data_IF_178362298126
#
_entry.id   IF_178362298126
#
_cell.length_a   1.000
_cell.length_b   1.000
_cell.length_c   1.000
_cell.angle_alpha   90.00
_cell.angle_beta   90.00
_cell.angle_gamma   90.00
#
_symmetry.space_group_name_H-M   'P 1'
#
loop_
_entity.id
_entity.type
_entity.pdbx_description
1 polymer ?
#
# COMPACT_ATOMS: atom_id res chain seq x y z
N UNK A 1 29.72 0.86 -24.09
CA UNK A 1 29.12 -0.17 -23.98
C UNK A 1 29.71 -0.67 -22.69
N UNK A 2 28.74 -0.09 -21.77
CA UNK A 2 29.59 -0.24 -20.34
C UNK A 2 28.69 -1.45 -19.85
N UNK A 3 28.98 -2.54 -18.76
CA UNK A 3 29.43 -4.00 -18.34
C UNK A 3 27.79 -4.49 -17.66
N UNK A 4 26.73 -4.89 -18.19
CA UNK A 4 25.86 -5.52 -17.83
C UNK A 4 25.92 -6.41 -16.73
N UNK A 5 26.95 -7.22 -16.76
CA UNK A 5 27.05 -8.61 -16.20
C UNK A 5 28.14 -8.13 -14.86
N UNK A 6 28.46 -6.77 -14.33
CA UNK A 6 28.85 -6.76 -12.95
C UNK A 6 27.84 -6.74 -12.05
N UNK A 7 27.28 -6.22 -12.36
CA UNK A 7 26.06 -5.50 -11.48
C UNK A 7 24.92 -6.82 -10.86
N UNK A 8 24.85 -7.94 -12.26
CA UNK A 8 24.28 -8.78 -11.59
C UNK A 8 25.16 -9.66 -10.86
N UNK A 9 26.28 -9.35 -11.04
CA UNK A 9 27.19 -10.62 -9.61
C UNK A 9 27.56 -9.64 -8.43
N UNK A 10 27.19 -8.51 -8.28
CA UNK A 10 27.43 -7.69 -7.16
C UNK A 10 25.83 -8.05 -6.34
N UNK A 11 25.09 -8.02 -7.42
CA UNK A 11 23.02 -8.36 -6.57
C UNK A 11 23.43 -9.65 -6.04
N UNK A 12 23.74 -10.86 -6.76
CA UNK A 12 24.07 -11.76 -6.34
C UNK A 12 25.28 -12.45 -5.27
N UNK A 13 26.41 -11.87 -5.25
CA UNK A 13 26.90 -11.67 -4.01
C UNK A 13 26.41 -11.04 -2.61
N UNK A 14 25.72 -9.82 -3.37
CA UNK A 14 24.86 -9.60 -1.28
C UNK A 14 23.95 -10.17 -0.97
N UNK A 15 22.76 -10.78 -2.53
CA UNK A 15 21.85 -11.70 -1.60
C UNK A 15 23.03 -12.54 -0.80
N UNK A 16 23.79 -13.41 -1.27
CA UNK A 16 24.59 -14.13 -0.43
C UNK A 16 25.58 -13.88 0.53
N UNK A 17 25.61 -13.08 0.40
CA UNK A 17 26.44 -12.41 1.18
C UNK A 17 25.83 -11.39 2.84
N UNK A 18 24.53 -11.84 2.36
CA UNK A 18 23.67 -10.87 3.42
C UNK A 18 23.15 -12.48 4.10
N UNK A 19 22.43 -13.20 3.11
CA UNK A 19 22.38 -14.53 3.57
C UNK A 19 23.19 -15.09 4.42
N UNK A 20 24.42 -15.41 4.15
CA UNK A 20 25.55 -15.97 5.07
C UNK A 20 25.57 -14.90 6.95
N UNK A 21 25.50 -13.71 6.82
CA UNK A 21 25.15 -13.09 8.38
C UNK A 21 24.31 -13.53 8.69
N UNK A 22 23.03 -14.25 8.62
CA UNK A 22 21.48 -14.65 8.66
C UNK A 22 21.38 -16.09 9.59
N UNK A 23 22.69 -16.60 8.75
CA UNK A 23 22.26 -18.40 9.36
C UNK A 23 22.32 -18.76 10.18
N UNK A 24 23.12 -17.67 11.45
CA UNK A 24 22.91 -18.52 12.93
C UNK A 24 21.64 -17.27 13.59
N UNK A 25 20.85 -16.69 13.09
CA UNK A 25 19.82 -15.90 13.66
C UNK A 25 18.54 -16.04 13.43
N UNK A 26 17.33 -16.25 14.37
CA UNK A 26 15.58 -16.42 14.56
C UNK A 26 15.77 -15.59 13.08
N UNK A 27 15.16 -15.36 12.27
CA UNK A 27 14.07 -14.69 11.17
C UNK A 27 13.08 -15.07 10.42
N UNK A 28 11.86 -14.27 10.02
CA UNK A 28 11.18 -14.89 9.02
C UNK A 28 11.25 -13.12 8.54
N UNK A 29 10.87 -13.23 6.85
CA UNK A 29 10.65 -12.92 5.70
C UNK A 29 9.71 -12.72 5.53
N UNK A 30 8.89 -11.15 4.98
CA UNK A 30 7.92 -11.26 4.16
C UNK A 30 7.86 -10.20 3.17
N UNK A 31 7.68 -10.31 1.68
CA UNK A 31 7.13 -9.20 0.96
C UNK A 31 6.02 -9.09 0.08
N UNK A 32 5.71 -8.14 -0.75
CA UNK A 32 4.34 -7.66 -0.96
C UNK A 32 4.92 -6.60 -1.75
N UNK A 33 4.45 -6.27 -3.04
CA UNK A 33 4.16 -5.50 -4.19
C UNK A 33 4.21 -3.67 -4.09
N UNK A 34 4.64 -3.33 -4.17
CA UNK A 34 4.47 -1.92 -4.33
C UNK A 34 4.33 -0.91 -5.47
N UNK A 35 3.31 0.17 -5.12
CA UNK A 35 3.38 0.77 -6.15
C UNK A 35 4.15 2.37 -5.77
N UNK A 36 4.63 3.02 -6.82
CA UNK A 36 5.20 4.48 -5.89
C UNK A 36 5.75 5.24 -4.96
N UNK A 37 6.84 4.19 -4.62
CA UNK A 37 7.97 3.72 -3.69
C UNK A 37 9.34 3.79 -4.51
N UNK A 38 9.82 5.15 -3.81
CA UNK A 38 11.39 4.52 -4.40
C UNK A 38 12.32 3.23 -3.33
N UNK A 39 13.19 2.93 -4.21
CA UNK A 39 14.29 2.19 -3.37
C UNK A 39 14.50 2.62 -2.54
N UNK A 40 14.48 2.32 -0.55
CA UNK A 40 14.77 2.46 0.53
C UNK A 40 14.70 1.70 1.80
N UNK A 41 15.87 1.46 2.61
CA UNK A 41 16.00 1.36 3.17
C UNK A 41 16.07 1.70 4.65
N UNK A 42 15.01 1.38 6.05
CA UNK A 42 14.68 1.65 6.87
C UNK A 42 14.64 0.37 7.57
N UNK A 43 15.00 0.79 9.64
CA UNK A 43 14.80 0.31 10.66
C UNK A 43 13.54 0.59 11.34
N UNK A 44 12.74 -0.06 11.77
CA UNK A 44 11.79 0.13 12.56
C UNK A 44 11.96 -0.77 13.81
N UNK A 45 12.51 0.05 15.19
CA UNK A 45 12.70 -0.87 16.78
C UNK A 45 11.24 -1.11 17.00
N UNK A 46 10.88 -2.74 16.89
CA UNK A 46 10.34 -2.85 17.89
C UNK A 46 10.33 -4.71 18.56
N UNK A 47 9.91 -4.38 20.11
CA UNK A 47 10.67 -5.11 21.47
C UNK A 47 9.20 -6.27 21.64
N UNK A 48 8.17 -6.29 21.06
CA UNK A 48 7.15 -7.24 21.26
C UNK A 48 7.24 -8.37 20.83
N UNK A 49 6.39 -9.24 21.93
CA UNK A 49 6.31 -10.50 21.71
C UNK A 49 7.97 -11.31 21.15
N UNK A 50 8.06 -12.15 20.11
CA UNK A 50 9.29 -12.59 19.45
C UNK A 50 10.02 -11.30 18.87
N UNK A 51 10.38 -10.51 18.13
CA UNK A 51 10.57 -9.68 17.18
C UNK A 51 11.33 -8.37 18.31
N UNK A 52 12.60 -8.29 17.84
CA UNK A 52 13.55 -7.53 17.92
C UNK A 52 13.93 -6.18 17.49
N UNK A 53 13.64 -6.52 15.84
CA UNK A 53 14.33 -5.70 14.78
C UNK A 53 13.08 -6.03 13.43
N UNK A 54 12.92 -4.76 13.12
CA UNK A 54 12.49 -4.99 11.94
C UNK A 54 12.91 -4.49 11.08
N UNK A 55 13.36 -4.45 9.72
CA UNK A 55 14.14 -4.05 8.68
C UNK A 55 13.24 -4.29 7.25
N UNK A 56 12.84 -2.74 6.85
CA UNK A 56 11.80 -2.58 6.31
C UNK A 56 13.27 -2.56 4.73
N UNK A 57 13.13 -3.23 3.23
CA UNK A 57 13.95 -3.33 2.21
C UNK A 57 12.78 -2.96 0.88
N UNK A 58 12.63 -1.59 -0.01
CA UNK A 58 11.94 -1.49 -0.83
C UNK A 58 12.97 -1.93 -1.76
N UNK A 59 13.17 -1.92 -2.55
CA UNK A 59 14.54 -2.09 -3.83
C UNK A 59 13.17 -2.64 -5.17
N UNK A 60 14.24 -2.10 -6.50
CA UNK A 60 13.55 -2.03 -7.89
C UNK A 60 14.46 -3.16 -8.42
N UNK A 61 13.23 -4.32 -8.84
CA UNK A 61 13.45 -5.05 -9.48
C UNK A 61 13.35 -4.69 -10.81
N UNK A 62 14.63 -5.36 -11.73
CA UNK A 62 14.82 -4.49 -13.00
C UNK A 62 14.08 -4.97 -14.14
N UNK A 63 13.66 -6.60 -14.22
CA UNK A 63 12.77 -7.16 -15.20
C UNK A 63 11.49 -8.06 -14.60
N UNK A 64 10.21 -7.74 -14.76
CA UNK A 64 9.45 -6.20 -14.90
C UNK A 64 10.52 -5.16 -13.81
N UNK A 65 10.32 -4.31 -14.41
CA UNK A 65 10.43 -2.75 -13.27
C UNK A 65 9.80 -2.88 -12.60
N UNK A 66 9.66 -3.75 -11.22
CA UNK A 66 9.12 -3.19 -9.91
C UNK A 66 9.59 -2.91 -8.89
N UNK A 67 8.92 -2.26 -7.59
CA UNK A 67 8.88 -1.88 -6.65
C UNK A 67 8.39 -2.74 -5.47
N UNK A 68 9.57 -3.73 -4.44
CA UNK A 68 9.39 -5.03 -3.93
C UNK A 68 9.68 -4.31 -2.69
N UNK A 69 8.72 -3.99 -1.94
CA UNK A 69 9.11 -4.38 -0.13
C UNK A 69 9.59 -5.36 0.58
N UNK A 70 10.47 -5.45 0.95
CA UNK A 70 10.86 -7.11 1.85
C UNK A 70 11.01 -6.59 3.43
N UNK A 71 10.46 -7.45 4.41
CA UNK A 71 9.53 -6.93 5.75
C UNK A 71 10.74 -8.19 6.43
N UNK A 72 11.98 -7.86 6.95
CA UNK A 72 12.90 -8.51 7.74
C UNK A 72 12.87 -8.75 8.73
N UNK A 73 11.92 -8.97 9.92
CA UNK A 73 12.16 -9.40 11.27
C UNK A 73 12.67 -10.35 11.85
N UNK A 74 13.83 -9.59 12.80
CA UNK A 74 14.56 -10.62 13.37
C UNK A 74 13.82 -10.99 14.95
N UNK A 75 14.02 -11.86 15.30
CA UNK A 75 13.62 -12.35 16.39
C UNK A 75 13.99 -12.89 17.73
N UNK A 76 14.18 -12.91 18.79
CA UNK A 76 14.61 -13.34 20.01
C UNK A 76 15.38 -14.68 19.86
N UNK A 77 16.44 -14.54 20.31
CA UNK A 77 17.16 -16.61 20.45
C UNK A 77 16.25 -17.53 21.19
N UNK A 78 15.71 -17.04 22.03
CA UNK A 78 14.72 -17.92 22.97
C UNK A 78 13.62 -18.30 22.33
N UNK A 79 13.32 -18.55 21.18
CA UNK A 79 11.86 -19.09 20.49
C UNK A 79 11.02 -20.24 20.99
N UNK A 80 10.59 -20.74 21.65
CA UNK A 80 9.88 -21.63 22.20
C UNK A 80 8.65 -22.52 20.93
N UNK A 81 8.69 -21.61 20.63
CA UNK A 81 7.06 -22.27 19.57
C UNK A 81 7.55 -21.27 18.22
N UNK A 82 7.86 -22.36 16.87
CA UNK A 82 7.91 -21.79 15.91
C UNK A 82 6.44 -21.15 15.27
N UNK A 83 5.54 -21.77 15.66
CA UNK A 83 3.95 -21.24 15.20
C UNK A 83 3.66 -20.13 15.71
N UNK A 84 3.96 -19.79 16.92
CA UNK A 84 3.36 -18.55 18.05
C UNK A 84 4.45 -17.59 17.11
N UNK A 85 5.80 -17.60 16.56
CA UNK A 85 6.51 -16.61 16.24
C UNK A 85 5.91 -16.71 14.73
N UNK A 86 5.47 -17.31 13.94
CA UNK A 86 4.90 -17.40 12.75
C UNK A 86 4.10 -16.30 12.40
N UNK A 87 3.23 -16.98 13.35
CA UNK A 87 1.87 -15.87 14.10
C UNK A 87 1.89 -14.42 14.12
N UNK A 88 3.16 -14.48 15.15
CA UNK A 88 3.28 -12.77 15.68
C UNK A 88 3.47 -12.28 14.52
N UNK A 89 4.93 -12.73 14.04
CA UNK A 89 5.59 -11.96 12.81
C UNK A 89 4.43 -11.62 11.44
N UNK A 90 3.38 -12.44 11.68
CA UNK A 90 2.49 -12.32 10.28
C UNK A 90 1.79 -11.17 10.89
N UNK A 91 1.16 -11.43 12.39
CA UNK A 91 0.29 -10.04 12.65
C UNK A 91 1.33 -8.39 12.75
N UNK A 92 2.50 -8.83 12.65
CA UNK A 92 3.19 -7.51 12.93
C UNK A 92 3.50 -6.68 11.36
N UNK A 93 3.62 -7.86 10.66
CA UNK A 93 3.67 -7.55 9.12
C UNK A 93 2.48 -6.96 8.74
N UNK A 94 1.81 -7.60 8.92
CA UNK A 94 -0.10 -6.64 9.10
C UNK A 94 -0.13 -5.46 9.04
N UNK A 95 0.03 -5.38 10.38
CA UNK A 95 0.11 -4.01 11.30
C UNK A 95 1.12 -2.72 10.52
N UNK A 96 2.35 -3.51 10.34
CA UNK A 96 2.80 -2.23 9.29
C UNK A 96 2.47 -2.21 8.07
N UNK A 97 2.01 -3.34 7.00
CA UNK A 97 1.49 -2.67 5.98
C UNK A 97 0.39 -1.46 6.11
N UNK A 98 -0.94 -2.03 7.18
CA UNK A 98 -2.11 -1.00 7.22
C UNK A 98 -0.99 0.55 7.79
N UNK A 99 -0.38 0.47 8.81
CA UNK A 99 -0.09 1.83 8.79
C UNK A 99 0.55 2.25 8.12
N UNK A 100 1.73 1.87 7.38
CA UNK A 100 2.28 2.09 5.89
C UNK A 100 1.67 2.90 4.81
N UNK A 101 0.05 2.26 4.58
CA UNK A 101 -0.91 2.23 3.78
C UNK A 101 -1.72 4.03 4.69
N UNK A 102 -1.81 3.74 5.85
CA UNK A 102 -2.14 4.53 6.65
C UNK A 102 -1.52 6.14 6.16
N UNK A 103 -0.32 5.77 6.86
CA UNK A 103 0.87 7.31 6.70
C UNK A 103 0.65 7.90 5.28
N UNK A 104 1.01 7.14 4.71
CA UNK A 104 1.90 7.18 3.21
C UNK A 104 0.25 7.50 2.14
N UNK A 105 -0.59 7.01 1.95
CA UNK A 105 -1.43 6.31 1.25
C UNK A 105 -0.80 5.43 0.05
N UNK A 106 -0.05 4.89 0.49
CA UNK A 106 1.24 3.79 -0.45
C UNK A 106 -0.04 2.56 -0.48
N UNK A 107 0.34 1.90 -1.91
CA UNK A 107 -0.10 0.78 -2.11
C UNK A 107 0.81 -0.22 -2.34
N UNK A 108 0.23 -1.44 -1.46
CA UNK A 108 0.75 -2.44 -1.63
C UNK A 108 0.34 -3.34 -0.93
N UNK A 109 0.87 -5.02 -1.84
CA UNK A 109 0.00 -5.83 -2.61
C UNK A 109 -0.21 -6.52 -1.45
N UNK A 110 -0.72 -8.30 -1.40
CA UNK A 110 -1.15 -9.50 -0.32
C UNK A 110 0.31 -9.47 0.07
N UNK A 111 0.48 -9.62 1.19
CA UNK A 111 1.95 -10.06 2.06
C UNK A 111 1.76 -11.44 1.68
N UNK A 112 3.12 -11.92 1.48
CA UNK A 112 3.11 -12.99 0.98
C UNK A 112 4.56 -13.77 1.91
N UNK A 113 5.05 -14.94 2.00
CA UNK A 113 5.86 -15.07 3.21
C UNK A 113 7.24 -15.28 2.21
N UNK A 114 7.87 -14.99 2.61
CA UNK A 114 9.64 -15.61 1.60
C UNK A 114 10.03 -16.81 2.36
N UNK A 115 11.58 -16.60 3.32
CA UNK A 115 12.09 -17.37 3.40
C UNK A 115 11.98 -16.81 5.03
N UNK A 116 12.52 -18.44 5.87
CA UNK A 116 12.58 -18.23 7.66
C UNK A 116 13.46 -19.12 8.40
N UNK A 117 14.22 -18.87 9.79
CA UNK A 117 14.98 -20.06 9.98
C UNK A 117 14.82 -19.18 11.25
N UNK A 118 13.94 -20.46 12.20
CA UNK A 118 13.75 -20.52 13.63
C UNK A 118 14.21 -21.66 14.64
N UNK A 119 15.42 -21.75 15.37
CA UNK A 119 16.15 -22.35 15.87
C UNK A 119 16.87 -23.64 14.85
N UNK A 120 17.26 -22.99 13.88
CA UNK A 120 17.76 -23.55 12.38
C UNK A 120 16.93 -24.75 11.89
N UNK A 121 15.84 -24.53 11.89
CA UNK A 121 14.58 -25.01 11.18
C UNK A 121 13.93 -24.02 10.18
N UNK A 122 13.76 -24.56 8.68
CA UNK A 122 13.15 -23.35 8.35
C UNK A 122 12.93 -23.77 6.84
N UNK A 123 12.11 -22.80 5.69
CA UNK A 123 12.05 -22.87 4.64
C UNK A 123 12.97 -21.64 3.53
N UNK A 124 13.36 -22.24 2.61
CA UNK A 124 14.40 -21.69 1.65
C UNK A 124 13.51 -21.38 0.95
N UNK A 125 12.96 -20.22 0.39
CA UNK A 125 12.40 -19.70 -0.68
C UNK A 125 10.97 -20.16 -0.83
N UNK A 126 10.16 -19.43 -1.24
CA UNK A 126 8.58 -19.55 -2.12
C UNK A 126 8.46 -18.03 -3.24
N UNK A 127 8.35 -18.25 -4.89
CA UNK A 127 8.15 -17.62 -4.84
C UNK A 127 7.12 -17.71 -6.32
N UNK A 128 6.36 -16.48 -6.16
CA UNK A 128 5.58 -16.40 -7.59
C UNK A 128 5.79 -14.67 -7.97
N UNK A 129 5.08 -14.38 -8.95
CA UNK A 129 5.33 -12.81 -9.11
C UNK A 129 4.19 -12.66 -10.48
N UNK A 130 3.71 -11.05 -10.23
CA UNK A 130 2.61 -10.80 -11.07
C UNK A 130 2.84 -9.36 -11.99
N UNK A 131 3.03 -8.83 -12.57
CA UNK A 131 3.47 -8.05 -13.32
C UNK A 131 2.46 -6.50 -13.58
N UNK A 132 3.00 -5.33 -12.87
CA UNK A 132 2.64 -4.04 -13.38
C UNK A 132 3.52 -3.03 -13.12
N UNK A 133 3.44 -1.75 -13.89
CA UNK A 133 4.66 -0.71 -14.45
C UNK A 133 4.09 0.96 -13.45
N UNK A 134 5.07 1.34 -13.14
CA UNK A 134 5.00 2.53 -12.66
C UNK A 134 5.80 3.58 -12.90
N UNK A 135 5.73 5.33 -12.17
CA UNK A 135 6.48 6.30 -11.64
C UNK A 135 6.40 6.21 -10.39
N UNK A 136 7.59 7.14 -9.53
CA UNK A 136 8.43 6.75 -8.41
C UNK A 136 7.92 8.07 -7.58
N UNK A 137 7.75 8.28 -5.93
CA UNK A 137 8.43 8.97 -5.04
C UNK A 137 9.07 8.41 -3.95
N UNK A 138 9.31 9.59 -2.96
CA UNK A 138 10.40 9.21 -2.10
C UNK A 138 9.69 9.03 -0.56
N UNK A 139 9.91 7.88 0.21
CA UNK A 139 9.79 7.77 1.29
C UNK A 139 10.45 8.47 2.53
N UNK A 140 9.22 9.40 3.04
CA UNK A 140 10.38 10.67 3.90
C UNK A 140 10.76 10.04 5.02
N UNK A 141 11.83 10.53 5.78
CA UNK A 141 13.20 9.89 6.46
C UNK A 141 12.44 10.06 8.27
N UNK A 142 11.41 10.85 8.08
CA UNK A 142 10.28 10.88 8.95
C UNK A 142 9.14 9.31 9.26
N UNK A 143 9.17 8.44 8.66
CA UNK A 143 8.19 7.44 8.48
C UNK A 143 8.80 6.40 9.33
N UNK A 144 10.22 6.03 9.55
CA UNK A 144 10.72 4.91 10.54
C UNK A 144 9.91 5.27 12.08
N UNK A 145 9.90 6.23 12.56
CA UNK A 145 9.84 7.09 13.73
C UNK A 145 8.30 6.98 13.83
N UNK A 146 7.52 7.03 13.01
CA UNK A 146 5.85 7.47 12.89
C UNK A 146 5.69 5.92 13.11
N UNK A 147 6.58 4.71 12.40
CA UNK A 147 5.86 3.39 12.13
C UNK A 147 6.12 2.78 13.88
N UNK A 148 7.56 3.26 14.19
CA UNK A 148 7.38 2.81 15.57
C UNK A 148 6.83 3.17 16.60
N UNK A 149 6.45 4.34 16.79
CA UNK A 149 5.21 4.90 17.63
C UNK A 149 3.91 4.31 17.42
N UNK A 150 3.75 3.71 15.68
CA UNK A 150 2.14 3.41 15.42
C UNK A 150 2.32 2.02 16.21
N UNK A 151 3.34 1.52 16.10
CA UNK A 151 3.46 -0.24 15.99
C UNK A 151 2.88 -0.47 17.90
N UNK A 152 3.43 0.78 18.07
CA UNK A 152 3.07 0.87 19.84
C UNK A 152 1.63 1.03 20.33
N UNK A 153 1.07 2.26 19.25
CA UNK A 153 -0.09 2.81 19.32
C UNK A 153 -1.52 1.33 19.60
N UNK A 154 -1.53 0.58 20.30
CA UNK A 154 -2.89 -0.41 20.44
C UNK A 154 -4.14 -0.14 19.99
N UNK A 155 -4.37 1.32 20.34
CA UNK A 155 -5.59 1.88 19.80
C UNK A 155 -6.23 2.25 18.54
N UNK A 156 -4.21 2.89 17.95
CA UNK A 156 -4.71 2.73 16.27
C UNK A 156 -4.64 1.68 16.12
N UNK A 157 -3.77 0.48 16.46
CA UNK A 157 -4.01 -0.59 15.57
C UNK A 157 -4.78 -1.40 15.87
N UNK A 158 -6.21 -1.20 16.57
CA UNK A 158 -7.29 -2.14 16.79
C UNK A 158 -8.47 -1.10 16.00
N UNK A 159 -8.37 -0.05 15.69
CA UNK A 159 -8.94 1.35 15.12
C UNK A 159 -8.52 0.59 13.52
N UNK A 160 -7.59 0.61 12.94
CA UNK A 160 -7.10 -0.30 11.94
C UNK A 160 -7.40 -1.52 11.08
N UNK A 161 -7.96 -2.70 12.28
CA UNK A 161 -8.31 -3.92 12.21
C UNK A 161 -9.85 -3.31 12.08
N UNK A 162 -10.24 -3.15 12.96
CA UNK A 162 -11.77 -2.79 13.60
C UNK A 162 -12.70 -1.73 12.75
N UNK A 163 -12.13 -0.79 12.32
CA UNK A 163 -13.01 0.16 11.84
C UNK A 163 -12.62 -0.17 10.13
N UNK A 164 -14.27 -0.57 9.85
CA UNK A 164 -14.74 -1.31 8.69
C UNK A 164 -14.03 -0.18 7.01
N UNK A 165 -14.06 1.02 7.89
CA UNK A 165 -13.31 1.66 6.85
C UNK A 165 -12.16 2.21 6.24
N UNK A 166 -11.50 1.95 7.51
CA UNK A 166 -9.81 1.74 7.13
C UNK A 166 -9.75 0.67 6.32
N UNK A 167 -10.37 -0.88 6.78
CA UNK A 167 -10.04 -1.86 5.71
C UNK A 167 -10.45 -1.70 4.58
N UNK A 168 -11.85 -0.86 4.66
CA UNK A 168 -12.15 -1.18 2.95
C UNK A 168 -11.04 -0.29 2.23
N UNK A 169 -10.50 0.98 3.00
CA UNK A 169 -9.79 1.96 2.14
C UNK A 169 -8.42 0.92 1.76
N UNK A 170 -8.12 0.35 2.66
CA UNK A 170 -6.82 -0.34 2.14
C UNK A 170 -7.50 -1.31 0.98
N UNK A 171 -8.27 -2.12 1.25
CA UNK A 171 -8.79 -3.27 0.21
C UNK A 171 -8.90 -2.23 -1.43
N UNK A 172 -9.05 -1.02 -1.25
CA UNK A 172 -8.91 -0.10 -2.37
C UNK A 172 -7.95 0.27 -2.74
N UNK A 173 -6.63 0.12 -1.78
CA UNK A 173 -5.40 0.64 -2.36
C UNK A 173 -4.62 -0.25 -2.85
N UNK A 174 -5.11 -1.97 -2.59
CA UNK A 174 -4.71 -3.18 -2.84
C UNK A 174 -5.20 -3.49 -4.78
N UNK A 175 -6.10 -2.75 -4.82
CA UNK A 175 -6.88 -3.16 -6.21
C UNK A 175 -5.96 -2.23 -7.56
N UNK A 176 -5.27 -3.15 -8.37
CA UNK A 176 -4.78 -2.88 -9.62
C UNK A 176 -5.19 -1.96 -10.40
N UNK A 177 -6.60 -2.35 -10.55
CA UNK A 177 -7.63 -1.45 -11.81
C UNK A 177 -8.17 -0.32 -11.22
N UNK A 178 -7.52 0.55 -12.24
CA UNK A 178 -7.53 1.95 -10.87
C UNK A 178 -9.02 2.37 -11.07
N UNK A 179 -9.81 2.19 -12.32
CA UNK A 179 -11.24 2.42 -12.21
C UNK A 179 -11.85 1.21 -11.17
N UNK A 180 -11.82 0.11 -11.09
CA UNK A 180 -12.17 -0.27 -9.49
C UNK A 180 -11.71 0.13 -8.16
N UNK A 181 -10.50 0.26 -8.61
CA UNK A 181 -9.54 1.73 -7.47
C UNK A 181 -10.82 2.57 -7.13
N UNK A 182 -10.82 3.50 -7.78
CA UNK A 182 -11.63 4.87 -8.43
C UNK A 182 -13.27 4.47 -7.36
N UNK A 183 -13.82 3.23 -7.94
CA UNK A 183 -14.82 3.36 -7.91
C UNK A 183 -15.51 2.53 -5.81
N UNK A 184 -14.34 2.23 -5.76
CA UNK A 184 -14.23 1.47 -4.63
C UNK A 184 -14.03 3.07 -3.43
N UNK A 185 -13.17 3.56 -4.03
CA UNK A 185 -12.69 5.34 -3.30
C UNK A 185 -14.25 5.70 -2.73
N UNK A 186 -14.83 6.17 -4.64
CA UNK A 186 -15.75 6.85 -4.19
C UNK A 186 -16.82 6.21 -3.35
N UNK A 187 -17.59 4.52 -3.51
CA UNK A 187 -18.13 4.16 -2.42
C UNK A 187 -18.10 4.42 -0.83
N UNK A 188 -16.37 4.06 -0.62
CA UNK A 188 -15.90 4.67 0.85
C UNK A 188 -16.93 6.16 1.67
N UNK A 189 -16.28 7.20 0.14
CA UNK A 189 -16.28 8.29 0.91
C UNK A 189 -17.88 8.89 0.72
N UNK A 190 -18.28 8.13 -0.26
CA UNK A 190 -20.07 8.30 -0.70
C UNK A 190 -20.71 7.84 0.74
N UNK A 191 -20.15 6.75 1.50
CA UNK A 191 -21.12 6.07 2.77
C UNK A 191 -20.69 7.04 4.04
N UNK A 192 -19.36 7.34 3.75
CA UNK A 192 -18.60 8.25 5.34
C UNK A 192 -19.76 9.57 5.13
N UNK A 193 -20.08 10.19 4.18
CA UNK A 193 -20.94 11.48 3.29
C UNK A 193 -22.28 10.93 3.14
N UNK A 194 -22.88 10.31 4.32
CA UNK A 194 -24.64 9.88 4.87
C UNK A 194 -24.71 9.38 3.16
N UNK A 195 -24.63 8.67 2.29
CA UNK A 195 -25.40 8.50 0.76
C UNK A 195 -25.12 9.43 0.06
N UNK A 196 -25.10 10.20 -0.36
CA UNK A 196 -25.32 11.90 -0.76
C UNK A 196 -24.26 11.73 -1.40
N UNK A 197 -24.35 11.81 -2.94
CA UNK A 197 -23.66 12.91 -3.90
C UNK A 197 -22.91 14.57 -3.87
N UNK A 198 -24.33 15.03 -3.62
CA UNK A 198 -24.08 16.46 -3.03
C UNK A 198 -23.35 16.61 -1.66
N UNK A 199 -23.74 15.45 -0.38
CA UNK A 199 -22.87 15.65 0.54
C UNK A 199 -21.51 15.42 0.67
N UNK A 200 -20.89 14.58 -0.88
CA UNK A 200 -19.64 14.18 -1.46
C UNK A 200 -18.72 15.51 -1.91
N UNK A 201 -19.79 15.84 -2.98
CA UNK A 201 -19.05 16.97 -3.83
C UNK A 201 -19.32 18.41 -2.68
N UNK A 202 -19.41 18.67 -1.73
CA UNK A 202 -19.89 19.43 -0.87
C UNK A 202 -18.66 19.59 0.43
N UNK A 203 -18.60 18.23 0.26
CA UNK A 203 -17.02 17.75 1.82
C UNK A 203 -15.92 18.16 0.36
N UNK A 204 -15.59 17.89 -0.62
CA UNK A 204 -14.83 17.92 -1.96
C UNK A 204 -14.24 19.63 -1.81
N UNK A 205 -15.25 19.82 -1.93
CA UNK A 205 -15.13 21.58 -2.01
C UNK A 205 -14.53 22.18 -1.08
N UNK A 206 -15.09 21.96 0.02
CA UNK A 206 -14.72 22.18 1.42
C UNK A 206 -13.21 22.46 1.66
N UNK A 207 -12.64 21.37 1.32
CA UNK A 207 -11.00 21.01 1.39
C UNK A 207 -10.09 21.74 0.15
N UNK A 208 -10.70 21.54 -1.21
CA UNK A 208 -10.30 22.50 -1.88
C UNK A 208 -11.58 22.84 -2.86
N UNK A 209 -11.35 24.50 -2.37
CA UNK A 209 -12.77 25.57 -3.02
C UNK A 209 -11.86 26.04 -4.87
N UNK A 210 -10.86 25.48 -4.72
CA UNK A 210 -10.53 25.56 -6.59
C UNK A 210 -10.59 23.96 -7.55
N UNK A 211 -11.46 23.10 -6.67
CA UNK A 211 -11.08 22.15 -7.81
C UNK A 211 -12.21 22.08 -8.92
N UNK A 212 -11.73 21.18 -9.35
CA UNK A 212 -12.70 21.30 -10.90
C UNK A 212 -14.03 20.83 -10.72
N UNK A 213 -14.84 21.72 -11.19
CA UNK A 213 -15.86 20.83 -11.68
C UNK A 213 -16.58 21.19 -13.45
N UNK A 214 -17.37 20.15 -13.41
CA UNK A 214 -18.07 20.08 -14.56
C UNK A 214 -19.56 19.99 -14.65
N UNK A 215 -20.37 19.92 -15.90
CA UNK A 215 -21.61 20.26 -15.46
C UNK A 215 -22.38 18.57 -15.61
N UNK A 216 -23.18 18.69 -14.63
CA UNK A 216 -23.72 17.34 -14.47
C UNK A 216 -24.50 16.36 -16.22
N UNK A 217 -23.89 15.36 -16.63
CA UNK A 217 -24.31 14.66 -17.53
C UNK A 217 -26.21 14.07 -17.01
N UNK A 218 -26.36 14.03 -16.21
CA UNK A 218 -28.09 13.36 -15.83
C UNK A 218 -29.22 15.20 -16.19
N UNK A 219 -30.34 14.08 -17.03
CA UNK A 219 -30.67 15.40 -17.71
C UNK A 219 -31.99 15.48 -16.48
N UNK A 220 -31.89 15.11 -15.34
CA UNK A 220 -32.74 15.54 -14.26
C UNK A 220 -32.15 16.65 -13.57
N UNK A 221 -31.22 17.07 -13.98
CA UNK A 221 -30.01 18.13 -12.98
C UNK A 221 -29.78 18.69 -14.34
N UNK A 222 -30.01 19.23 -15.17
CA UNK A 222 -29.10 20.14 -16.63
C UNK A 222 -28.45 20.94 -15.95
N UNK A 223 -27.09 21.40 -16.07
CA UNK A 223 -26.44 22.79 -15.42
C UNK A 223 -26.12 22.52 -14.32
N UNK A 224 -26.23 21.67 -13.19
CA UNK A 224 -25.72 21.28 -11.77
C UNK A 224 -24.68 21.15 -12.05
N UNK A 225 -23.44 21.95 -11.32
CA UNK A 225 -21.84 21.75 -11.13
C UNK A 225 -21.61 20.52 -10.21
N UNK A 226 -20.99 19.94 -10.39
CA UNK A 226 -20.27 18.37 -9.58
C UNK A 226 -18.78 18.70 -9.61
N UNK A 227 -18.17 17.85 -8.60
CA UNK A 227 -16.77 17.87 -8.88
C UNK A 227 -16.16 16.72 -9.90
N UNK A 228 -14.93 16.79 -10.31
CA UNK A 228 -14.82 15.89 -11.65
C UNK A 228 -15.04 14.69 -11.01
N UNK A 229 -14.90 14.55 -9.44
CA UNK A 229 -14.45 13.11 -9.36
C UNK A 229 -16.26 12.64 -9.40
N UNK A 230 -17.55 13.32 -8.57
CA UNK A 230 -18.82 12.93 -8.87
C UNK A 230 -19.18 12.63 -10.14
N UNK A 231 -18.22 14.04 -11.15
CA UNK A 231 -18.55 13.19 -12.60
C UNK A 231 -17.71 11.94 -13.55
N UNK A 232 -16.61 12.30 -12.86
CA UNK A 232 -15.92 10.24 -13.53
C UNK A 232 -16.59 9.16 -12.74
N UNK A 233 -16.95 9.18 -11.71
CA UNK A 233 -18.25 8.26 -10.99
C UNK A 233 -18.88 7.90 -12.03
N UNK A 234 -19.94 9.11 -12.23
CA UNK A 234 -20.77 9.36 -13.21
C UNK A 234 -21.02 8.60 -14.93
N UNK A 235 -19.53 8.85 -15.21
CA UNK A 235 -19.58 8.57 -16.58
C UNK A 235 -19.13 7.05 -15.95
N UNK A 236 -18.82 6.48 -15.32
CA UNK A 236 -18.27 4.74 -14.94
C UNK A 236 -19.98 4.20 -14.95
N UNK A 237 -20.42 5.00 -14.15
CA UNK A 237 -21.51 4.54 -13.29
C UNK A 237 -23.10 4.12 -14.17
N UNK A 238 -22.57 5.47 -15.26
CA UNK A 238 -24.06 5.59 -16.05
C UNK A 238 -23.15 5.55 -17.65
N UNK A 239 -22.86 4.60 -18.17
CA UNK A 239 -22.22 4.83 -19.66
C UNK A 239 -23.20 4.75 -20.17
N UNK A 240 -22.70 5.86 -20.86
CA UNK A 240 -24.46 6.28 -22.07
C UNK A 240 -23.07 5.29 -23.79
N UNK A 241 -23.83 5.33 -24.83
CA UNK A 241 -23.13 5.00 -26.09
C UNK A 241 -21.83 6.24 -26.31
N UNK A 242 -21.70 7.40 -25.76
CA UNK A 242 -20.91 8.37 -26.22
C UNK A 242 -19.75 8.48 -25.14
N UNK A 243 -19.90 7.67 -24.42
CA UNK A 243 -18.96 7.59 -23.38
C UNK A 243 -17.32 7.03 -23.72
N UNK A 244 -16.47 7.61 -24.02
CA UNK A 244 -14.97 7.70 -24.43
C UNK A 244 -14.56 6.65 -22.65
N UNK A 245 -14.92 6.00 -22.55
CA UNK A 245 -14.09 4.92 -21.43
C UNK A 245 -12.29 4.61 -21.40
N UNK A 246 -12.09 5.25 -22.56
CA UNK A 246 -10.38 5.51 -22.51
C UNK A 246 -9.83 6.84 -22.06
N UNK A 247 -10.69 7.91 -22.04
CA UNK A 247 -10.97 9.58 -22.06
C UNK A 247 -10.57 9.22 -19.97
N UNK A 248 -12.05 8.64 -20.02
CA UNK A 248 -12.45 8.61 -18.38
C UNK A 248 -11.42 7.97 -17.56
N UNK A 249 -11.01 6.88 -18.15
CA UNK A 249 -10.04 6.17 -17.93
C UNK A 249 -8.38 6.93 -17.13
N UNK A 250 -8.18 7.38 -18.72
CA UNK A 250 -7.01 8.55 -18.34
C UNK A 250 -7.40 9.59 -17.43
N UNK A 251 -8.29 10.42 -17.69
CA UNK A 251 -8.54 11.48 -16.14
C UNK A 251 -8.68 11.01 -14.98
N UNK A 252 -9.16 9.45 -14.70
CA UNK A 252 -9.30 8.96 -13.45
C UNK A 252 -7.48 8.76 -13.14
N UNK A 253 -6.66 8.13 -13.71
CA UNK A 253 -5.36 8.14 -13.52
C UNK A 253 -4.74 9.62 -12.87
N UNK A 254 -5.16 10.39 -13.66
CA UNK A 254 -4.08 11.80 -12.89
C UNK A 254 -5.05 12.73 -11.82
N UNK A 255 -6.34 11.95 -11.34
CA UNK A 255 -6.80 12.27 -9.93
C UNK A 255 -6.97 10.90 -8.79
N UNK A 256 -6.64 9.71 -9.07
CA UNK A 256 -6.74 8.80 -8.70
C UNK A 256 -6.56 8.84 -7.17
N UNK A 257 -4.73 9.07 -7.05
CA UNK A 257 -4.31 9.62 -6.26
C UNK A 257 -5.10 10.65 -5.24
N UNK A 258 -4.78 11.43 -5.75
CA UNK A 258 -4.95 12.59 -4.71
C UNK A 258 -6.62 12.64 -4.37
N UNK A 259 -7.50 11.81 -5.08
CA UNK A 259 -8.65 10.96 -4.49
C UNK A 259 -8.60 10.35 -3.53
N UNK A 260 -7.88 9.38 -3.47
CA UNK A 260 -7.66 8.29 -2.38
C UNK A 260 -7.06 9.61 -1.08
N UNK A 261 -6.14 10.43 -1.57
CA UNK A 261 -6.31 11.43 -0.19
C UNK A 261 -6.88 12.05 0.78
N UNK A 262 -7.83 12.32 -0.42
CA UNK A 262 -9.13 12.94 0.09
C UNK A 262 -10.37 11.98 0.99
N UNK A 263 -10.50 11.00 0.16
CA UNK A 263 -10.73 9.69 0.86
C UNK A 263 -10.74 9.48 2.28
N UNK A 264 -9.15 9.22 2.41
CA UNK A 264 -8.46 9.16 3.87
C UNK A 264 -8.99 10.52 4.83
N UNK A 265 -8.88 11.29 4.10
CA UNK A 265 -9.03 12.25 5.55
C UNK A 265 -10.75 12.41 5.83
N UNK A 266 -11.30 12.00 4.87
CA UNK A 266 -12.90 11.92 5.21
C UNK A 266 -12.86 10.53 6.46
N UNK A 267 -12.58 9.18 6.84
CA UNK A 267 -12.16 8.13 7.61
C UNK A 267 -11.72 8.34 8.84
#
# INVERSE_FOLDING_TARGET
MFNKRGEKFSLLLLYYYNQRRWMNLNYVEYYTDVENLNPVTFKVNHNEDYITEINIIIEEETLPPKNKMTIHLKLQSNITSTEKALESTLTTAKNLINLLTYKTGGKFGSLRRGCYSINGKGVLGIGEITLYNFETTDLPQWISQSLELGLKDNNLLANLKTNDYHRLYREAMQTNDVIARYMFLYGIVYHVQNSSQDKVDSYIRRLNPSIEERTSTNPRTPNKQITIYTWLRNEIGHTTGNTDINMVKHEINEVCDTFAQLVKDAI
#
